data_IF_112984762286
#
_entry.id   IF_112984762286
#
_cell.length_a   1.000
_cell.length_b   1.000
_cell.length_c   1.000
_cell.angle_alpha   90.00
_cell.angle_beta   90.00
_cell.angle_gamma   90.00
#
_symmetry.space_group_name_H-M   'P 1'
#
loop_
_entity.id
_entity.type
_entity.pdbx_description
1 polymer ?
#
# COMPACT_ATOMS: atom_id res chain seq x y z
N UNK A 1 -0.51 -42.12 -34.63
CA UNK A 1 -1.02 -41.07 -33.35
C UNK A 1 -0.02 -40.90 -32.22
N UNK A 2 0.48 -39.69 -32.42
CA UNK A 2 1.54 -39.64 -30.86
C UNK A 2 1.16 -37.70 -31.00
N UNK A 3 0.26 -37.31 -30.44
CA UNK A 3 0.08 -35.92 -29.74
C UNK A 3 0.55 -35.59 -28.66
N UNK A 4 2.14 -35.58 -28.41
CA UNK A 4 3.07 -35.68 -27.43
C UNK A 4 2.81 -33.30 -27.26
N UNK A 5 2.12 -33.17 -26.02
CA UNK A 5 2.27 -32.15 -25.18
C UNK A 5 3.33 -31.86 -24.56
N UNK A 6 4.70 -31.02 -24.85
CA UNK A 6 6.05 -30.64 -24.22
C UNK A 6 5.52 -29.68 -23.31
N UNK A 7 5.30 -29.68 -21.72
CA UNK A 7 4.97 -28.60 -21.33
C UNK A 7 6.63 -27.81 -21.19
N UNK A 8 6.63 -26.42 -20.98
CA UNK A 8 8.02 -25.73 -21.15
C UNK A 8 8.18 -25.25 -19.52
N UNK A 9 8.95 -26.19 -18.52
CA UNK A 9 9.39 -25.53 -17.61
C UNK A 9 10.09 -24.97 -17.69
N UNK A 10 10.49 -23.98 -16.85
CA UNK A 10 11.66 -22.95 -17.04
C UNK A 10 11.66 -21.72 -17.88
N UNK A 11 10.63 -21.57 -18.90
CA UNK A 11 10.51 -20.50 -20.28
C UNK A 11 9.69 -19.33 -18.86
N UNK A 12 10.61 -18.62 -18.31
CA UNK A 12 9.80 -17.22 -18.06
C UNK A 12 10.71 -16.45 -19.17
N UNK A 13 10.26 -16.38 -19.59
CA UNK A 13 10.23 -15.28 -21.13
C UNK A 13 9.17 -14.11 -19.96
N UNK A 14 9.61 -13.69 -18.96
CA UNK A 14 9.84 -12.41 -17.79
C UNK A 14 9.61 -11.03 -19.07
N UNK A 15 8.25 -11.23 -19.68
CA UNK A 15 8.15 -9.61 -20.47
C UNK A 15 8.28 -8.85 -19.51
N UNK A 16 10.07 -7.68 -19.86
CA UNK A 16 9.69 -6.83 -18.96
C UNK A 16 8.86 -5.67 -19.19
N UNK A 17 7.33 -6.18 -18.82
CA UNK A 17 6.52 -4.61 -18.30
C UNK A 17 7.46 -4.12 -17.51
N UNK A 18 7.93 -3.27 -17.64
CA UNK A 18 8.84 -1.95 -16.77
C UNK A 18 7.57 -2.37 -16.04
N UNK A 19 8.09 -2.52 -14.61
CA UNK A 19 7.53 -2.13 -13.50
C UNK A 19 7.48 -0.80 -13.25
N UNK A 20 6.80 0.38 -13.72
CA UNK A 20 7.01 2.09 -13.59
C UNK A 20 6.84 1.80 -12.28
N UNK A 21 8.42 1.99 -11.33
CA UNK A 21 8.10 2.33 -10.52
C UNK A 21 7.22 3.57 -9.81
N UNK A 22 6.32 3.06 -9.03
CA UNK A 22 4.77 4.23 -8.88
C UNK A 22 6.09 5.42 -8.45
N UNK A 23 5.16 6.76 -9.38
CA UNK A 23 5.54 7.41 -9.81
C UNK A 23 5.95 7.87 -8.17
N UNK A 24 7.25 8.63 -7.20
CA UNK A 24 7.13 8.95 -5.73
C UNK A 24 6.59 10.32 -5.53
N UNK A 25 5.57 10.90 -6.41
CA UNK A 25 4.88 12.19 -6.45
C UNK A 25 3.73 12.05 -6.95
N UNK A 26 2.74 11.23 -7.33
CA UNK A 26 1.57 10.81 -7.46
C UNK A 26 0.90 11.73 -6.05
N UNK A 27 0.08 12.54 -6.17
CA UNK A 27 -0.41 13.22 -5.24
C UNK A 27 -1.48 12.01 -4.89
N UNK A 28 -0.93 11.58 -4.19
CA UNK A 28 -2.13 10.41 -3.06
C UNK A 28 -3.03 11.17 -1.95
N UNK A 29 -4.46 11.84 -2.83
CA UNK A 29 -5.12 12.43 -1.98
C UNK A 29 -6.06 11.41 -0.75
N UNK A 30 -5.50 11.68 0.78
CA UNK A 30 -5.77 11.02 1.77
C UNK A 30 -7.15 11.00 1.65
N UNK A 31 -8.43 9.68 1.86
CA UNK A 31 -9.43 9.55 1.86
C UNK A 31 -9.47 9.89 3.85
N UNK A 32 -8.77 9.63 4.56
CA UNK A 32 -9.02 10.18 5.49
C UNK A 32 -7.61 9.77 6.30
N UNK A 33 -7.21 10.87 7.69
CA UNK A 33 -5.85 11.14 7.86
C UNK A 33 -6.52 11.07 9.50
N UNK A 34 -5.53 9.83 9.80
CA UNK A 34 -5.75 9.42 11.70
C UNK A 34 -4.85 10.17 12.27
N UNK A 35 -3.68 10.76 12.08
CA UNK A 35 -2.97 11.31 12.51
C UNK A 35 -1.88 11.65 12.46
N UNK A 36 -0.89 12.29 13.40
CA UNK A 36 0.80 12.45 13.47
C UNK A 36 1.40 12.10 14.56
N UNK A 37 2.27 10.90 14.64
CA UNK A 37 2.68 10.85 15.74
C UNK A 37 4.40 10.38 15.45
N UNK A 38 5.39 10.33 16.48
CA UNK A 38 7.10 10.45 16.34
C UNK A 38 7.56 10.75 15.11
N UNK A 39 7.11 11.85 14.34
CA UNK A 39 7.11 12.40 13.55
C UNK A 39 6.74 11.90 12.17
N UNK A 40 6.00 10.74 12.23
CA UNK A 40 4.94 10.22 10.96
C UNK A 40 3.52 10.73 10.85
N UNK A 41 3.06 10.84 9.35
CA UNK A 41 1.44 10.92 9.72
C UNK A 41 1.48 9.68 8.79
N UNK A 42 -0.15 8.93 9.60
CA UNK A 42 -0.50 8.16 9.13
C UNK A 42 -2.16 8.52 8.09
N UNK A 43 -2.24 8.01 7.09
CA UNK A 43 -3.60 8.15 6.13
C UNK A 43 -3.87 6.84 5.65
N UNK A 44 -5.12 7.21 5.41
CA UNK A 44 -6.14 6.47 4.15
C UNK A 44 -6.06 6.51 2.79
N UNK A 45 -5.71 6.04 1.55
CA UNK A 45 -5.67 6.60 0.20
C UNK A 45 -6.43 5.32 -0.53
N UNK A 46 -6.98 5.90 -1.19
CA UNK A 46 -7.92 5.08 -2.10
C UNK A 46 -6.65 5.23 -3.60
N UNK A 47 -6.23 3.90 -4.25
CA UNK A 47 -5.78 3.12 -5.35
C UNK A 47 -6.49 2.96 -5.92
N UNK A 48 -6.69 3.54 -6.92
CA UNK A 48 -7.75 3.61 -8.33
C UNK A 48 -6.88 3.65 -9.22
N UNK A 49 -6.01 2.97 -9.40
CA UNK A 49 -5.00 3.75 -11.08
C UNK A 49 -3.72 2.36 -10.83
N UNK A 50 -3.53 1.63 -10.36
CA UNK A 50 -2.70 0.50 -10.15
C UNK A 50 -3.31 -0.45 -11.32
N UNK A 51 -2.24 -1.23 -11.90
CA UNK A 51 -2.76 -2.56 -12.62
C UNK A 51 -3.43 -3.69 -11.48
N UNK A 52 -3.56 -3.75 -10.12
CA UNK A 52 -4.47 -3.95 -9.33
C UNK A 52 -5.62 -3.43 -9.34
N UNK A 53 -6.56 -4.15 -9.27
CA UNK A 53 -8.38 -3.51 -9.17
C UNK A 53 -8.39 -2.38 -8.35
N UNK A 54 -8.86 -1.85 -8.06
CA UNK A 54 -9.24 -0.36 -6.77
C UNK A 54 -9.18 -0.97 -5.95
N UNK A 55 -7.90 -0.06 -4.70
CA UNK A 55 -7.46 -0.72 -3.34
C UNK A 55 -7.44 0.25 -3.01
N UNK A 56 -7.86 -0.22 -1.00
CA UNK A 56 -7.50 1.14 -0.22
C UNK A 56 -6.39 0.30 0.56
N UNK A 57 -5.47 1.80 0.44
CA UNK A 57 -3.91 1.65 1.15
C UNK A 57 -3.80 2.69 2.64
N UNK A 58 -3.34 1.97 3.68
CA UNK A 58 -2.81 2.64 4.79
C UNK A 58 -1.68 2.79 4.61
N UNK A 59 -0.86 4.27 4.58
CA UNK A 59 -0.03 4.47 4.14
C UNK A 59 0.63 5.46 5.48
N UNK A 60 1.99 5.47 5.72
CA UNK A 60 2.85 5.89 6.59
C UNK A 60 3.56 6.34 6.06
N UNK A 61 4.16 8.19 6.44
CA UNK A 61 4.70 9.27 5.67
C UNK A 61 5.87 10.02 6.83
N UNK A 62 6.88 10.21 6.49
CA UNK A 62 7.53 11.33 7.43
C UNK A 62 6.89 12.36 6.93
N UNK A 63 6.37 13.58 8.04
CA UNK A 63 5.17 14.96 8.11
C UNK A 63 6.10 15.70 7.25
N UNK A 64 7.79 15.38 7.49
CA UNK A 64 7.94 17.02 6.93
C UNK A 64 8.69 16.23 5.28
N UNK A 65 8.08 15.20 4.78
CA UNK A 65 8.74 15.23 3.37
C UNK A 65 7.34 14.56 2.71
N UNK A 66 7.75 14.54 1.56
CA UNK A 66 6.25 13.95 0.47
C UNK A 66 6.38 12.73 -0.14
N UNK A 67 7.10 11.74 1.44
CA UNK A 67 7.43 10.45 1.05
C UNK A 67 6.49 9.14 1.94
N UNK A 68 5.85 8.44 1.18
CA UNK A 68 4.93 7.63 2.06
C UNK A 68 5.19 6.65 1.85
N UNK A 69 5.01 5.11 2.76
CA UNK A 69 5.19 4.11 1.72
C UNK A 69 3.85 3.42 2.75
N UNK A 70 3.20 2.05 1.72
CA UNK A 70 2.29 1.26 2.43
C UNK A 70 2.41 0.61 3.08
N UNK A 71 1.72 0.67 3.93
CA UNK A 71 1.83 -0.23 5.26
C UNK A 71 0.46 -1.93 5.29
N UNK A 72 -0.35 -1.16 4.68
CA UNK A 72 -1.48 -2.36 4.38
C UNK A 72 -2.08 -1.69 3.19
N UNK A 73 -2.84 -3.28 2.39
CA UNK A 73 -2.94 -3.14 1.20
C UNK A 73 -4.37 -3.82 1.41
N UNK A 74 -5.84 -3.61 1.25
CA UNK A 74 -7.15 -3.74 1.44
C UNK A 74 -8.32 -3.53 0.25
N UNK A 75 -9.24 -4.73 0.00
CA UNK A 75 -10.07 -4.10 -1.02
C UNK A 75 -11.28 -3.51 -0.68
N UNK A 76 -11.43 -2.71 -1.52
CA UNK A 76 -12.53 -1.77 -1.50
C UNK A 76 -13.63 -1.62 -0.93
N UNK A 77 -13.64 -2.77 0.13
CA UNK A 77 -15.33 -3.04 0.24
C UNK A 77 -15.51 -2.43 2.05
N UNK A 78 -16.62 -2.27 2.26
CA UNK A 78 -17.46 -1.90 3.52
C UNK A 78 -16.21 -2.38 4.75
N UNK A 79 -15.95 -4.35 4.91
CA UNK A 79 -15.30 -4.76 5.48
C UNK A 79 -14.14 -4.75 5.55
N UNK A 80 -13.49 -3.97 4.03
CA UNK A 80 -11.83 -3.90 4.10
C UNK A 80 -11.60 -2.26 4.28
N UNK A 81 -12.68 -1.41 4.85
CA UNK A 81 -12.59 -0.22 5.07
C UNK A 81 -12.08 -0.39 6.76
N UNK A 82 -13.34 -0.83 7.60
CA UNK A 82 -13.05 -1.67 9.02
C UNK A 82 -11.77 -2.01 9.13
N UNK A 83 -11.19 -2.89 8.21
CA UNK A 83 -10.08 -3.46 8.28
C UNK A 83 -8.52 -2.69 8.45
N UNK A 84 -8.78 -1.31 7.11
CA UNK A 84 -8.20 -0.90 7.26
C UNK A 84 -8.15 0.65 8.29
N UNK A 85 -9.41 0.94 8.89
CA UNK A 85 -9.48 1.76 9.99
C UNK A 85 -8.18 1.27 11.33
N UNK A 86 -8.77 -0.22 11.75
CA UNK A 86 -8.41 -1.16 13.03
C UNK A 86 -6.85 -0.95 12.53
N UNK A 87 -5.99 -1.16 11.03
CA UNK A 87 -4.67 -0.86 10.91
C UNK A 87 -3.84 0.07 11.31
N UNK A 88 -4.64 1.17 10.68
CA UNK A 88 -4.46 2.63 10.42
C UNK A 88 -3.96 3.16 12.39
N UNK A 89 -5.00 2.50 12.68
CA UNK A 89 -5.13 2.89 14.21
C UNK A 89 -4.63 2.62 15.06
N UNK A 90 -3.81 1.08 14.94
CA UNK A 90 -3.30 0.34 15.22
C UNK A 90 -1.72 1.03 15.17
N UNK A 91 -1.30 1.51 13.76
CA UNK A 91 -0.11 2.33 13.54
C UNK A 91 0.70 3.54 14.30
N UNK A 92 -0.91 4.28 14.51
CA UNK A 92 -0.48 5.42 15.19
C UNK A 92 -0.23 5.39 16.35
N UNK A 93 -0.86 4.24 16.88
CA UNK A 93 -0.82 3.87 18.98
C UNK A 93 0.92 3.09 18.87
N UNK A 94 0.89 2.76 17.91
CA UNK A 94 2.40 2.10 18.19
C UNK A 94 3.43 3.30 18.11
N UNK A 95 3.60 4.18 17.13
CA UNK A 95 3.89 5.35 16.89
C UNK A 95 4.07 6.25 18.35
N UNK A 96 2.59 6.23 18.57
CA UNK A 96 2.79 7.45 20.45
C UNK A 96 3.21 6.78 21.08
N UNK A 97 3.44 5.51 20.79
CA UNK A 97 4.02 4.84 22.10
C UNK A 97 5.69 5.08 21.84
N UNK A 98 6.10 5.07 20.92
CA UNK A 98 7.69 5.46 20.48
C UNK A 98 7.70 6.82 21.07
N UNK A 99 7.16 7.55 20.68
CA UNK A 99 6.99 8.89 21.22
C UNK A 99 6.94 9.51 22.48
N UNK A 100 5.84 8.57 23.38
CA UNK A 100 6.31 8.53 24.47
C UNK A 100 7.45 8.03 25.34
N UNK A 101 7.86 7.25 24.75
CA UNK A 101 9.23 6.83 25.20
C UNK A 101 10.86 7.40 25.34
N UNK A 102 10.45 8.55 24.40
CA UNK A 102 11.51 9.72 24.11
C UNK A 102 11.93 10.79 25.11
#
# INVERSE_FOLDING_TARGET
>A
MTNIIRPHFGGCTRETEAFEAPDPHEEYQPLHVYGTAAGYLVALVQDARGPEEPCLKVVVGAASKNTIEAVAVLPPTDEGRVDADMAAMAVLRALEIIEAGR
#
